data_IF_563358745031
#
_entry.id   IF_563358745031
#
_cell.length_a   1.000
_cell.length_b   1.000
_cell.length_c   1.000
_cell.angle_alpha   90.00
_cell.angle_beta   90.00
_cell.angle_gamma   90.00
#
_symmetry.space_group_name_H-M   'P 1'
#
loop_
_entity.id
_entity.type
_entity.pdbx_description
1 polymer ?
#
# COMPACT_ATOMS: atom_id res chain seq x y z
N UNK A 1 -2.69 2.91 -1.42
CA UNK A 1 -0.99 3.27 -1.00
C UNK A 1 -0.59 3.92 -2.87
N UNK A 2 -0.03 5.08 -3.03
CA UNK A 2 0.49 6.08 -4.24
C UNK A 2 2.38 6.05 -3.89
N UNK A 3 3.32 5.35 -4.68
CA UNK A 3 4.11 5.70 -4.78
C UNK A 3 4.46 6.89 -5.89
N UNK A 4 5.12 7.67 -5.27
CA UNK A 4 5.85 8.71 -6.06
C UNK A 4 7.42 8.92 -6.49
N UNK A 5 7.42 8.33 -7.74
CA UNK A 5 8.93 8.14 -8.20
C UNK A 5 9.49 9.45 -8.12
N UNK A 6 9.02 10.83 -8.75
CA UNK A 6 9.92 11.84 -8.77
C UNK A 6 10.25 12.20 -7.34
N UNK A 7 9.29 12.05 -6.52
CA UNK A 7 9.50 12.80 -4.73
C UNK A 7 10.31 11.43 -3.97
N UNK A 8 10.08 10.10 -4.77
CA UNK A 8 11.02 9.30 -3.52
C UNK A 8 10.02 9.23 -2.25
N UNK A 9 8.63 9.03 -2.36
CA UNK A 9 8.05 9.18 -1.36
C UNK A 9 7.04 7.68 -1.75
N UNK A 10 6.17 7.03 -0.52
CA UNK A 10 5.01 6.47 -0.80
C UNK A 10 3.68 7.04 -0.15
N UNK A 11 3.08 6.85 -0.25
CA UNK A 11 1.94 8.00 0.60
C UNK A 11 0.94 6.87 0.40
N UNK A 12 -0.41 7.04 1.86
CA UNK A 12 -1.02 5.48 1.90
C UNK A 12 -2.09 6.88 2.40
N UNK A 13 -3.30 6.73 2.47
CA UNK A 13 -4.55 7.32 3.15
C UNK A 13 -5.81 6.76 2.61
N UNK A 14 -6.82 7.23 3.25
CA UNK A 14 -8.53 6.73 3.20
C UNK A 14 -8.97 7.85 2.33
N UNK A 15 -9.84 6.72 1.36
CA UNK A 15 -10.94 7.63 0.80
C UNK A 15 -12.32 7.14 1.66
N UNK A 16 -13.00 8.53 1.67
CA UNK A 16 -14.42 8.19 2.76
C UNK A 16 -15.04 8.85 1.87
N UNK A 17 -16.19 8.22 1.24
CA UNK A 17 -17.30 7.99 0.56
C UNK A 17 -18.45 9.72 1.38
N UNK A 18 -18.36 10.35 0.43
CA UNK A 18 -18.94 11.79 1.19
C UNK A 18 -18.02 12.89 1.92
N UNK A 19 -16.60 12.31 2.34
CA UNK A 19 -15.77 13.21 2.84
C UNK A 19 -14.79 13.14 2.39
N UNK A 20 -14.30 12.46 1.31
CA UNK A 20 -13.54 12.68 0.45
C UNK A 20 -12.08 11.96 1.12
N UNK A 21 -10.68 12.87 0.64
CA UNK A 21 -9.44 11.73 1.34
C UNK A 21 -9.14 12.87 2.75
N UNK A 22 -8.74 11.67 3.69
CA UNK A 22 -8.63 11.93 4.70
C UNK A 22 -6.50 12.20 4.81
N UNK A 23 -6.19 12.23 6.23
CA UNK A 23 -4.79 12.53 6.00
C UNK A 23 -3.85 11.61 5.38
N UNK A 24 -2.40 12.65 4.72
CA UNK A 24 -1.87 11.63 4.04
C UNK A 24 -0.32 11.28 4.75
N UNK A 25 -0.23 9.86 4.83
CA UNK A 25 0.93 9.30 5.91
C UNK A 25 2.45 9.20 4.67
N UNK A 26 3.02 9.59 5.31
CA UNK A 26 4.47 9.33 4.59
C UNK A 26 5.23 9.39 5.37
N UNK A 27 5.75 7.95 5.81
CA UNK A 27 6.58 7.67 6.19
C UNK A 27 7.49 6.53 5.18
N UNK A 28 8.60 6.47 5.91
CA UNK A 28 9.64 5.02 5.76
C UNK A 28 10.13 4.98 4.40
N UNK A 29 10.16 6.14 3.92
CA UNK A 29 10.86 6.42 2.16
C UNK A 29 10.12 6.08 1.22
N UNK A 30 11.11 5.66 0.43
CA UNK A 30 11.04 5.09 -0.92
C UNK A 30 11.91 3.35 -1.46
N UNK A 31 10.59 2.32 -1.26
CA UNK A 31 11.79 0.97 -1.26
C UNK A 31 11.44 0.64 -2.56
N UNK A 32 11.26 1.51 -3.59
CA UNK A 32 11.18 0.64 -5.07
C UNK A 32 12.50 1.21 -6.10
N UNK A 33 12.33 0.89 -7.03
CA UNK A 33 13.69 1.32 -7.85
C UNK A 33 12.61 0.78 -9.23
N UNK A 34 12.73 2.17 -10.20
CA UNK A 34 12.47 2.03 -11.44
C UNK A 34 13.03 1.18 -12.84
N UNK A 35 11.96 -0.33 -13.12
CA UNK A 35 12.62 -1.01 -13.96
C UNK A 35 13.21 -2.13 -12.95
N UNK A 36 13.59 -2.51 -11.93
CA UNK A 36 13.95 -3.21 -10.74
C UNK A 36 12.13 -4.40 -10.56
N UNK A 37 12.05 -5.32 -10.54
CA UNK A 37 10.94 -6.44 -9.91
C UNK A 37 11.07 -6.32 -8.59
N UNK A 38 9.79 -6.20 -8.16
CA UNK A 38 9.79 -6.77 -6.50
C UNK A 38 8.50 -7.28 -6.37
N UNK A 39 8.65 -7.31 -4.85
CA UNK A 39 7.33 -8.46 -3.91
C UNK A 39 6.64 -7.08 -3.17
N UNK A 40 5.38 -7.21 -3.08
CA UNK A 40 4.86 -6.33 -2.28
C UNK A 40 3.92 -7.65 -1.91
N UNK A 41 3.96 -7.34 -0.15
CA UNK A 41 2.71 -7.98 0.86
C UNK A 41 2.32 -7.26 1.47
N UNK A 42 0.93 -7.17 1.28
CA UNK A 42 -0.13 -6.22 2.35
C UNK A 42 -0.49 -7.33 3.22
N UNK A 43 -0.27 -7.76 4.20
CA UNK A 43 -0.97 -8.42 5.55
C UNK A 43 -1.79 -7.67 6.13
N UNK A 44 -3.21 -8.06 6.50
CA UNK A 44 -4.10 -7.72 7.99
C UNK A 44 -4.01 -8.28 8.94
N UNK A 45 -3.28 -7.18 9.33
CA UNK A 45 -2.46 -7.14 11.03
C UNK A 45 -3.90 -6.78 11.91
N UNK A 46 -3.73 -7.16 13.29
CA UNK A 46 -4.30 -6.30 14.27
C UNK A 46 -4.61 -5.28 14.60
N UNK A 47 -5.48 -4.73 15.07
CA UNK A 47 -5.97 -3.55 15.44
C UNK A 47 -6.21 -2.78 14.14
N UNK A 48 -6.72 -2.95 12.70
CA UNK A 48 -7.10 -2.27 11.82
C UNK A 48 -6.10 -2.08 10.86
N UNK A 49 -4.96 -2.79 11.07
CA UNK A 49 -3.67 -2.52 10.57
C UNK A 49 -3.17 -3.28 9.42
N UNK A 50 -2.97 -2.42 8.38
CA UNK A 50 -2.32 -3.56 7.10
C UNK A 50 -0.52 -2.70 7.47
N UNK A 51 -0.13 -4.12 7.33
CA UNK A 51 1.50 -3.90 7.69
C UNK A 51 2.05 -4.33 6.29
N UNK A 52 3.25 -3.37 5.49
CA UNK A 52 3.36 -3.33 4.49
C UNK A 52 5.16 -3.90 4.16
N UNK A 53 4.93 -5.32 3.40
CA UNK A 53 6.61 -5.19 2.90
C UNK A 53 6.96 -5.21 1.74
N UNK A 54 8.26 -4.82 1.12
CA UNK A 54 8.71 -4.84 0.30
C UNK A 54 9.79 -5.97 -0.16
N UNK A 55 9.86 -6.96 -0.72
CA UNK A 55 10.81 -7.53 -0.89
C UNK A 55 11.70 -8.49 0.20
N UNK A 56 9.99 -8.66 1.15
CA UNK A 56 10.51 -9.43 2.48
C UNK A 56 10.88 -8.95 3.93
N UNK A 57 11.10 -7.42 3.59
CA UNK A 57 11.35 -6.52 4.48
C UNK A 57 10.26 -5.23 4.66
N UNK A 58 9.97 -5.26 6.12
CA UNK A 58 9.40 -4.33 6.56
C UNK A 58 9.19 -2.94 5.86
N UNK A 59 8.44 -2.37 5.54
CA UNK A 59 8.87 -1.16 4.70
C UNK A 59 7.65 -0.03 5.81
N UNK A 60 6.73 -0.46 6.20
CA UNK A 60 5.53 0.32 6.75
C UNK A 60 4.56 0.25 7.39
N UNK A 61 3.33 0.19 8.30
CA UNK A 61 1.96 -0.06 8.31
C UNK A 61 1.25 1.34 8.15
N UNK A 62 0.11 0.80 7.67
CA UNK A 62 -1.12 1.81 7.65
C UNK A 62 -2.17 1.62 8.49
N UNK A 63 -2.74 2.19 9.30
CA UNK A 63 -4.06 2.17 9.85
C UNK A 63 -5.26 2.58 8.19
N UNK A 64 -5.86 1.82 8.88
CA UNK A 64 -7.51 1.45 7.56
C UNK A 64 -8.36 0.90 8.43
N UNK A 65 -9.65 2.07 8.37
CA UNK A 65 -10.96 1.82 9.25
C UNK A 65 -11.35 0.06 8.53
N UNK A 66 -11.82 -0.69 10.20
CA UNK A 66 -12.58 -1.69 9.70
C UNK A 66 -12.00 -2.60 8.11
N UNK A 67 -11.22 -3.52 8.07
CA UNK A 67 -10.67 -4.00 7.35
C UNK A 67 -12.22 -4.98 6.77
N UNK A 68 -12.95 -5.94 7.45
CA UNK A 68 -13.67 -6.19 7.22
C UNK A 68 -15.12 -5.99 6.00
N UNK A 69 -14.60 -4.85 5.52
CA UNK A 69 -15.46 -4.08 4.64
C UNK A 69 -14.89 -3.87 3.13
N UNK A 70 -13.37 -4.56 3.37
CA UNK A 70 -12.52 -4.16 2.34
C UNK A 70 -12.85 -5.59 1.41
N UNK A 71 -13.16 -5.30 0.09
CA UNK A 71 -14.14 -6.66 -0.61
C UNK A 71 -13.08 -6.03 -2.12
N UNK A 72 -12.45 -5.13 -2.65
CA UNK A 72 -11.97 -5.15 -4.14
C UNK A 72 -10.32 -5.13 -3.31
N UNK A 73 -9.57 -4.90 -4.15
CA UNK A 73 -8.27 -4.44 -4.92
C UNK A 73 -7.95 -3.98 -6.46
N UNK A 74 -7.46 -2.97 -6.41
CA UNK A 74 -7.49 -1.58 -7.45
C UNK A 74 -6.34 -1.50 -7.33
N UNK A 75 -5.06 -2.33 -9.03
CA UNK A 75 -3.73 -1.91 -9.00
C UNK A 75 -3.91 -1.11 -10.21
N UNK A 76 -3.16 -0.19 -10.68
CA UNK A 76 -3.44 1.15 -11.48
C UNK A 76 -1.98 1.95 -11.85
N UNK A 77 -1.98 2.02 -13.12
CA UNK A 77 -0.59 3.08 -13.56
C UNK A 77 0.99 2.21 -13.05
N UNK A 78 1.99 3.06 -14.16
CA UNK A 78 3.27 2.53 -14.08
C UNK A 78 3.73 1.16 -13.13
N UNK A 79 3.08 0.07 -13.04
CA UNK A 79 3.35 -0.82 -12.87
C UNK A 79 3.13 -2.18 -13.08
N UNK A 80 3.78 -3.04 -14.00
CA UNK A 80 3.81 -4.08 -14.75
C UNK A 80 3.56 -5.34 -13.57
N UNK A 81 2.09 -5.81 -13.55
CA UNK A 81 1.93 -7.25 -12.52
C UNK A 81 2.12 -9.00 -13.15
N UNK A 82 2.83 -9.62 -12.43
CA UNK A 82 3.69 -10.62 -12.78
C UNK A 82 2.09 -12.13 -12.58
N UNK A 83 1.92 -11.43 -11.16
CA UNK A 83 0.73 -12.65 -10.72
C UNK A 83 0.46 -11.43 -8.94
N UNK A 84 -0.82 -12.09 -8.61
CA UNK A 84 -1.22 -11.64 -7.19
C UNK A 84 -1.59 -13.04 -6.75
N UNK A 85 -1.12 -13.54 -5.23
CA UNK A 85 -1.54 -14.29 -4.21
C UNK A 85 -2.39 -13.52 -3.58
N UNK A 86 -3.69 -14.15 -3.13
CA UNK A 86 -4.74 -13.79 -2.03
C UNK A 86 -4.57 -15.32 -1.13
N UNK A 87 -3.40 -14.90 0.13
CA UNK A 87 -3.58 -15.50 1.21
C UNK A 87 -4.68 -15.72 2.18
N UNK A 88 -4.71 -17.07 2.75
CA UNK A 88 -6.18 -16.92 4.07
C UNK A 88 -4.98 -16.98 4.98
#
# INVERSE_FOLDING_TARGET
MSPRLNENIVIRNTWIVGKGWEKEEVYGGFPFKAGEPFVLELIAALKYTISINVNNKFFASFYRYDLKYVSQMVIENGIQVSSVILCK
#
